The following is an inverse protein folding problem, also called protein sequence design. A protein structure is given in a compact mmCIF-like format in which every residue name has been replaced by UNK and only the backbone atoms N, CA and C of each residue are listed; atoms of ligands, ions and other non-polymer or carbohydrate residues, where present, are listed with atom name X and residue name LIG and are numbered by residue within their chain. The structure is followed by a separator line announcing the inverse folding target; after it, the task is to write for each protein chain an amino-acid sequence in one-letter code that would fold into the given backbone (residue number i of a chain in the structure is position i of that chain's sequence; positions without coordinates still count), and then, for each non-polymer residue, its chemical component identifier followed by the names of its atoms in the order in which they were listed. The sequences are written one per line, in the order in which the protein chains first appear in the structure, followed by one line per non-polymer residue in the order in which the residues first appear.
data_IF_963363686868
#
_entry.id   IF_963363686868
#
_cell.length_a   1.000
_cell.length_b   1.000
_cell.length_c   1.000
_cell.angle_alpha   90.00
_cell.angle_beta   90.00
_cell.angle_gamma   90.00
#
_symmetry.space_group_name_H-M   'P 1'
#
loop_
_entity.id
_entity.type
_entity.pdbx_description
1 polymer ?
#
# COMPACT_ATOMS: atom_id res chain seq x y z
N UNK A 1 -11.88 -13.38 -3.99
CA UNK A 1 -10.85 -12.05 -3.79
C UNK A 1 -11.46 -10.91 -5.00
N UNK A 2 -11.18 -11.47 -6.47
CA UNK A 2 -11.24 -10.93 -7.58
C UNK A 2 -12.90 -10.70 -7.67
N UNK A 3 -14.03 -11.04 -7.33
CA UNK A 3 -15.50 -10.77 -7.08
C UNK A 3 -15.90 -9.42 -6.86
N UNK A 4 -15.35 -8.49 -5.85
CA UNK A 4 -15.84 -8.10 -5.13
C UNK A 4 -15.68 -6.66 -5.53
N UNK A 5 -14.73 -6.34 -6.72
CA UNK A 5 -13.92 -5.39 -7.08
C UNK A 5 -15.20 -4.57 -8.35
N UNK A 6 -16.38 -5.18 -8.81
CA UNK A 6 -17.11 -4.91 -9.97
C UNK A 6 -18.34 -4.02 -9.28
N UNK A 7 -18.89 -5.06 -8.47
CA UNK A 7 -20.18 -4.80 -8.01
C UNK A 7 -20.68 -3.66 -6.92
N UNK A 8 -19.55 -3.03 -6.37
CA UNK A 8 -19.91 -2.11 -5.16
C UNK A 8 -19.69 -0.70 -5.38
N UNK A 9 -19.50 0.42 -6.31
CA UNK A 9 -18.98 1.45 -6.60
C UNK A 9 -20.44 2.24 -6.95
N UNK A 10 -21.62 1.79 -6.99
CA UNK A 10 -23.00 2.20 -6.94
C UNK A 10 -23.43 3.15 -6.04
N UNK A 11 -23.27 2.42 -4.58
CA UNK A 11 -23.77 2.83 -3.38
C UNK A 11 -22.58 4.14 -2.61
N UNK A 12 -22.86 5.54 -1.15
CA UNK A 12 -22.37 5.96 -1.12
C UNK A 12 -21.77 5.30 0.31
N UNK A 13 -22.24 4.34 0.74
CA UNK A 13 -21.86 3.53 1.46
C UNK A 13 -20.70 2.56 1.16
N UNK A 14 -21.27 1.82 0.15
CA UNK A 14 -19.79 1.21 -0.68
C UNK A 14 -18.73 1.97 -1.22
N UNK A 15 -19.08 2.87 -1.61
CA UNK A 15 -17.67 3.76 -1.96
C UNK A 15 -16.77 3.69 -1.17
N UNK A 16 -17.10 3.82 0.59
CA UNK A 16 -15.82 4.32 1.57
C UNK A 16 -15.44 3.09 1.83
N UNK A 17 -16.59 1.99 1.96
CA UNK A 17 -15.42 0.47 2.40
C UNK A 17 -14.76 0.39 0.84
N UNK A 18 -14.75 0.44 -1.06
CA UNK A 18 -14.05 0.23 -1.72
C UNK A 18 -12.66 1.16 -1.37
N UNK A 19 -12.83 2.30 -0.88
CA UNK A 19 -11.67 3.23 -0.69
C UNK A 19 -10.94 2.63 0.41
N UNK A 20 -11.57 1.97 1.42
CA UNK A 20 -10.95 1.48 2.84
C UNK A 20 -9.88 0.33 1.97
N UNK A 21 -10.79 -0.30 1.02
CA UNK A 21 -10.44 -1.63 0.53
C UNK A 21 -9.07 -1.39 -0.09
N UNK A 22 -9.34 -0.57 -1.47
CA UNK A 22 -8.14 0.01 -1.91
C UNK A 22 -6.89 0.98 -1.42
N UNK A 23 -6.86 1.25 -0.34
CA UNK A 23 -6.06 2.00 0.99
C UNK A 23 -5.50 1.12 1.43
N UNK A 24 -5.71 -0.16 1.99
CA UNK A 24 -4.95 -1.33 2.37
C UNK A 24 -4.62 -2.04 1.99
N UNK A 25 -4.81 -2.39 0.46
CA UNK A 25 -3.92 -2.98 -0.51
C UNK A 25 -2.67 -2.29 -1.02
N UNK A 26 -3.05 -0.81 -1.03
CA UNK A 26 -1.90 -0.15 -1.34
C UNK A 26 -0.96 -0.11 -0.06
N UNK A 27 -1.45 0.57 0.95
CA UNK A 27 -0.64 0.10 2.53
C UNK A 27 0.21 -0.72 2.74
N UNK A 28 -0.16 -2.55 2.43
CA UNK A 28 0.11 -3.83 2.43
C UNK A 28 1.17 -3.48 1.28
N UNK A 29 0.86 -3.64 0.13
CA UNK A 29 2.26 -3.53 -0.59
C UNK A 29 3.51 -2.55 -0.95
N UNK A 30 3.26 -1.35 -0.19
CA UNK A 30 4.08 -0.32 0.54
C UNK A 30 4.58 -1.00 1.37
N UNK A 31 4.26 -1.55 2.17
CA UNK A 31 4.99 -1.90 3.87
C UNK A 31 5.97 -3.23 3.13
N UNK A 32 5.43 -4.11 2.23
CA UNK A 32 6.09 -5.04 2.34
C UNK A 32 7.34 -4.53 1.23
N UNK A 33 7.28 -3.32 0.50
CA UNK A 33 8.83 -2.83 -0.24
C UNK A 33 9.39 -2.37 0.74
N UNK A 34 9.00 -1.87 1.82
CA UNK A 34 9.82 -1.06 3.08
C UNK A 34 10.30 -2.08 3.82
N UNK A 35 9.76 -3.05 3.89
CA UNK A 35 10.48 -4.11 4.79
C UNK A 35 11.39 -4.94 3.88
N UNK A 36 11.14 -5.01 2.80
CA UNK A 36 12.41 -5.16 1.53
C UNK A 36 13.84 -4.15 2.32
N UNK A 37 13.42 -3.17 1.85
CA UNK A 37 14.41 -1.73 1.93
C UNK A 37 14.95 -1.86 3.62
N UNK A 38 14.65 -2.14 4.29
CA UNK A 38 14.55 -2.19 6.18
C UNK A 38 15.81 -3.07 5.94
N UNK A 39 15.10 -4.75 5.48
CA UNK A 39 16.28 -5.71 5.17
C UNK A 39 17.35 -5.65 4.68
N UNK A 40 17.37 -4.81 3.60
CA UNK A 40 18.71 -4.79 2.69
C UNK A 40 19.63 -4.08 3.11
N UNK A 41 19.12 -2.75 4.19
CA UNK A 41 19.88 -2.34 5.30
C UNK A 41 20.43 -3.27 6.68
N UNK A 42 20.64 -4.28 6.47
CA UNK A 42 20.76 -4.90 8.03
C UNK A 42 20.13 -4.42 8.88
N UNK A 43 18.53 -4.66 8.98
CA UNK A 43 17.74 -4.01 9.80
C UNK A 43 16.30 -4.69 9.74
N UNK A 44 15.25 -4.76 11.18
CA UNK A 44 14.40 -5.33 10.98
C UNK A 44 13.05 -4.46 11.16
N UNK A 45 13.68 -3.10 12.12
CA UNK A 45 12.93 -1.89 12.37
C UNK A 45 12.16 -1.45 10.84
N UNK A 46 11.45 -1.10 10.60
CA UNK A 46 11.07 0.35 9.28
C UNK A 46 11.55 1.20 10.04
N UNK A 47 11.68 2.10 9.22
CA UNK A 47 12.23 3.77 9.09
C UNK A 47 11.33 4.54 8.12
N UNK A 48 11.21 5.76 8.24
CA UNK A 48 10.48 6.52 7.54
C UNK A 48 11.27 6.34 6.20
N UNK A 49 13.06 6.47 5.82
CA UNK A 49 13.92 6.52 5.12
C UNK A 49 13.28 5.43 4.36
N UNK A 50 12.71 4.50 4.47
CA UNK A 50 12.76 2.81 4.14
C UNK A 50 11.39 2.99 2.88
N UNK A 51 10.52 3.89 3.71
CA UNK A 51 9.41 4.09 2.88
C UNK A 51 9.44 5.18 1.74
N UNK A 52 10.19 6.24 1.99
CA UNK A 52 11.22 7.47 1.04
C UNK A 52 11.61 6.74 -0.37
N UNK A 53 12.46 5.86 0.22
CA UNK A 53 12.98 4.79 -0.96
C UNK A 53 12.39 3.64 -1.42
N UNK A 54 10.98 3.38 -0.96
CA UNK A 54 10.15 2.43 -1.85
C UNK A 54 9.62 3.12 -2.85
N UNK A 55 8.87 4.45 -2.31
CA UNK A 55 8.25 5.01 -3.02
C UNK A 55 8.70 5.82 -3.97
N UNK A 56 10.57 6.15 -4.17
CA UNK A 56 10.78 6.33 -5.29
C UNK A 56 11.30 5.42 -5.81
N UNK A 57 11.68 3.94 -5.47
CA UNK A 57 12.14 2.57 -6.60
C UNK A 57 10.22 2.68 -7.36
N UNK A 58 9.02 2.89 -6.68
CA UNK A 58 8.06 2.89 -7.28
C UNK A 58 7.92 3.61 -8.44
N UNK A 59 8.48 4.70 -8.32
CA UNK A 59 8.68 5.72 -9.46
C UNK A 59 7.20 6.64 -8.94
N UNK A 60 6.82 6.66 -7.75
CA UNK A 60 5.91 7.57 -7.19
C UNK A 60 6.62 8.71 -6.23
N UNK A 61 6.35 9.36 -7.90
CA UNK A 61 7.14 11.01 -6.89
C UNK A 61 5.73 12.10 -6.35
N UNK A 62 6.57 12.38 -5.08
CA UNK A 62 5.42 13.76 -4.58
C UNK A 62 6.02 15.08 -5.56
#
# INVERSE_FOLDING_TARGET
MINCYIVETLNRNSAVMALQEASEAYLVGLFEDTNLCAIHAKRVTIMPKDIQLARRIRGERA
#
